data_IF_719762625144
#
_entry.id   IF_719762625144
#
_cell.length_a   1.000
_cell.length_b   1.000
_cell.length_c   1.000
_cell.angle_alpha   90.00
_cell.angle_beta   90.00
_cell.angle_gamma   90.00
#
_symmetry.space_group_name_H-M   'P 1'
#
loop_
_entity.id
_entity.type
_entity.pdbx_description
1 polymer ?
#
# COMPACT_ATOMS: atom_id res chain seq x y z
N UNK A 1 7.76 13.51 -2.91
CA UNK A 1 7.20 13.01 -4.14
C UNK A 1 5.76 11.72 -4.45
N UNK A 2 6.60 10.22 -3.82
CA UNK A 2 5.96 9.88 -3.70
C UNK A 2 4.47 10.18 -2.95
N UNK A 3 4.24 10.77 -1.79
CA UNK A 3 3.61 10.72 -0.74
C UNK A 3 2.24 11.61 -1.41
N UNK A 4 2.81 12.95 -2.13
CA UNK A 4 1.91 13.58 -3.05
C UNK A 4 1.17 12.96 -4.18
N UNK A 5 1.90 11.74 -5.01
CA UNK A 5 1.23 11.05 -6.16
C UNK A 5 0.48 10.05 -5.09
N UNK A 6 0.42 9.29 -3.98
CA UNK A 6 -0.37 8.56 -3.11
C UNK A 6 -1.43 9.46 -3.48
N UNK A 7 -1.10 10.18 -2.36
CA UNK A 7 -2.24 11.13 -1.86
C UNK A 7 -3.47 11.85 -3.38
N UNK A 8 -2.79 12.32 -4.36
CA UNK A 8 -3.45 12.78 -5.65
C UNK A 8 -4.64 11.36 -5.76
N UNK A 9 -3.86 10.21 -6.34
CA UNK A 9 -3.83 9.14 -6.41
C UNK A 9 -5.30 8.53 -5.94
N UNK A 10 -5.13 8.74 -4.32
CA UNK A 10 -5.96 8.15 -3.50
C UNK A 10 -7.47 9.35 -3.62
N UNK A 11 -7.78 10.76 -3.94
CA UNK A 11 -8.65 11.36 -4.48
C UNK A 11 -9.44 11.37 -5.84
N UNK A 12 -8.32 11.17 -6.61
CA UNK A 12 -8.79 11.43 -7.89
C UNK A 12 -9.77 10.29 -8.14
N UNK A 13 -11.25 10.52 -9.12
CA UNK A 13 -12.42 9.75 -9.22
C UNK A 13 -11.84 8.69 -10.04
N UNK A 14 -11.43 9.03 -10.84
CA UNK A 14 -10.85 7.98 -12.52
C UNK A 14 -9.72 6.76 -11.92
N UNK A 15 -9.14 6.81 -10.77
CA UNK A 15 -8.26 5.83 -9.94
C UNK A 15 -9.03 4.51 -9.67
N UNK A 16 -9.03 3.61 -10.05
CA UNK A 16 -9.45 2.09 -9.68
C UNK A 16 -8.98 1.37 -9.09
N UNK A 17 -7.43 1.35 -9.21
CA UNK A 17 -6.40 0.41 -8.46
C UNK A 17 -5.14 1.43 -7.73
N UNK A 18 -4.81 0.37 -7.01
CA UNK A 18 -3.36 1.40 -6.49
C UNK A 18 -2.32 0.13 -5.89
N UNK A 19 -1.33 -0.49 -6.48
CA UNK A 19 -0.61 -1.42 -5.83
C UNK A 19 0.49 -0.86 -5.53
N UNK A 20 1.24 -1.91 -4.07
CA UNK A 20 2.60 -1.09 -3.44
C UNK A 20 3.66 -2.33 -2.72
N UNK A 21 4.56 -2.06 -2.87
CA UNK A 21 5.41 -3.12 -2.19
C UNK A 21 5.86 -2.40 -1.61
N UNK A 22 5.56 -2.55 0.44
CA UNK A 22 6.55 -1.99 1.29
C UNK A 22 7.62 -3.00 2.13
N UNK A 23 8.70 -2.59 2.11
CA UNK A 23 9.60 -3.36 3.00
C UNK A 23 9.71 -3.39 4.06
N UNK A 24 9.70 -1.92 4.54
CA UNK A 24 9.42 -1.10 6.24
C UNK A 24 8.95 -0.21 6.18
N UNK A 25 8.30 0.14 7.76
CA UNK A 25 7.57 1.24 7.81
C UNK A 25 7.89 2.08 8.37
N UNK A 26 7.44 3.29 8.20
CA UNK A 26 8.24 4.79 9.35
C UNK A 26 7.29 4.39 10.42
N UNK A 27 7.47 4.79 11.67
CA UNK A 27 5.88 5.65 12.27
C UNK A 27 5.29 6.54 11.98
N UNK A 28 4.73 6.76 11.88
CA UNK A 28 3.48 8.25 11.04
C UNK A 28 3.79 8.20 9.65
N UNK A 29 3.71 6.59 9.32
CA UNK A 29 3.93 7.00 7.53
C UNK A 29 2.90 7.34 6.58
N UNK A 30 2.54 8.60 6.73
CA UNK A 30 1.88 9.21 5.24
C UNK A 30 1.57 8.12 3.99
N UNK A 31 2.30 7.39 3.78
CA UNK A 31 1.80 6.45 2.96
C UNK A 31 1.02 5.34 2.99
N UNK A 32 1.17 4.93 4.13
CA UNK A 32 0.14 3.92 5.07
C UNK A 32 -1.75 5.11 4.89
N UNK A 33 -1.51 5.91 5.48
CA UNK A 33 -2.71 6.80 5.48
C UNK A 33 -3.00 7.24 4.16
N UNK A 34 -2.48 7.45 3.50
CA UNK A 34 -3.00 7.81 1.97
C UNK A 34 -3.18 6.58 1.15
N UNK A 35 -2.88 5.10 1.44
CA UNK A 35 -3.61 3.92 0.90
C UNK A 35 -4.57 3.72 1.55
N UNK A 36 -5.09 3.72 3.18
CA UNK A 36 -6.38 3.92 3.61
C UNK A 36 -7.04 4.80 3.06
N UNK A 37 -6.78 6.07 3.09
CA UNK A 37 -8.17 6.92 2.25
C UNK A 37 -8.12 6.40 1.09
N UNK A 38 -7.51 5.81 0.03
CA UNK A 38 -7.93 5.27 -0.95
C UNK A 38 -8.51 4.31 -1.05
N UNK A 39 -8.41 3.08 0.19
CA UNK A 39 -9.19 2.06 0.20
C UNK A 39 -10.67 2.51 0.64
N UNK A 40 -10.99 3.67 1.66
CA UNK A 40 -12.27 4.50 1.91
C UNK A 40 -12.74 5.03 0.88
N UNK A 41 -12.15 5.44 -0.34
CA UNK A 41 -12.48 5.91 -1.14
C UNK A 41 -13.32 4.60 -2.41
N UNK A 42 -13.20 3.41 -2.00
CA UNK A 42 -13.46 2.56 -3.33
C UNK A 42 -12.92 2.24 -4.26
N UNK A 43 -11.47 2.32 -3.95
CA UNK A 43 -10.20 2.04 -4.44
C UNK A 43 -10.07 0.66 -4.26
N UNK A 44 -9.38 -0.20 -5.42
CA UNK A 44 -8.96 -1.67 -5.03
C UNK A 44 -7.14 -1.24 -4.65
N UNK A 45 -6.82 -1.47 -3.60
CA UNK A 45 -5.94 -1.22 -2.95
C UNK A 45 -5.07 -2.21 -2.44
N UNK A 46 -3.81 -2.91 -2.84
CA UNK A 46 -3.35 -4.55 -2.64
C UNK A 46 -1.25 -3.83 -2.31
N UNK A 47 -1.34 -4.06 -1.27
CA UNK A 47 0.23 -4.26 -0.53
C UNK A 47 0.78 -5.17 -0.25
N UNK A 48 1.92 -5.26 -1.11
CA UNK A 48 2.89 -6.88 -0.58
C UNK A 48 3.83 -6.03 0.63
N UNK A 49 3.86 -6.55 1.41
CA UNK A 49 4.82 -6.29 2.63
C UNK A 49 5.44 -7.82 3.18
N UNK A 50 6.70 -7.69 3.57
CA UNK A 50 7.87 -7.94 4.15
C UNK A 50 7.74 -8.07 5.47
N UNK A 51 7.25 -9.38 6.03
CA UNK A 51 6.73 -8.95 7.95
C UNK A 51 8.11 -9.29 8.72
N UNK A 52 8.74 -10.41 7.79
CA UNK A 52 10.03 -10.75 8.46
C UNK A 52 11.42 -9.24 8.14
N UNK A 53 11.50 -8.25 8.07
CA UNK A 53 12.31 -7.77 8.10
C UNK A 53 13.21 -7.55 9.50
N UNK A 54 14.26 -7.60 9.01
CA UNK A 54 15.03 -7.63 10.86
C UNK A 54 14.79 -6.43 11.46
N UNK A 55 14.18 -6.36 12.59
CA UNK A 55 14.48 -5.51 13.85
C UNK A 55 12.76 -4.52 13.46
N UNK A 56 11.88 -5.01 13.08
CA UNK A 56 11.08 -3.81 12.44
C UNK A 56 9.84 -5.05 12.54
N UNK A 57 9.48 -6.34 12.94
CA UNK A 57 8.41 -7.50 12.38
C UNK A 57 7.54 -7.02 13.36
N UNK A 58 7.15 -6.13 15.18
CA UNK A 58 6.12 -6.07 15.61
C UNK A 58 5.33 -5.26 15.22
N UNK A 59 6.41 -3.71 14.54
CA UNK A 59 5.66 -2.73 14.04
C UNK A 59 5.12 -2.98 12.57
N UNK A 60 5.49 -3.55 11.27
CA UNK A 60 5.19 -4.32 9.99
C UNK A 60 3.20 -4.70 10.47
N UNK A 61 3.61 -5.76 11.60
CA UNK A 61 2.20 -7.07 11.82
C UNK A 61 1.38 -5.81 12.10
N UNK A 62 1.36 -4.45 13.26
CA UNK A 62 0.64 -3.95 13.47
C UNK A 62 -0.17 -2.94 12.15
N UNK A 63 0.58 -2.36 11.43
CA UNK A 63 0.61 -1.65 10.11
C UNK A 63 -0.55 -2.74 9.32
N UNK A 64 0.11 -3.78 9.23
CA UNK A 64 -0.75 -5.14 8.47
C UNK A 64 -2.18 -5.39 8.85
N UNK A 65 -2.17 -5.25 10.36
CA UNK A 65 -3.77 -5.47 11.01
C UNK A 65 -4.28 -4.43 10.84
N UNK A 66 -3.82 -3.06 10.96
CA UNK A 66 -4.62 -1.80 10.10
C UNK A 66 -4.65 -1.74 8.63
N UNK A 67 -4.19 -1.93 8.03
CA UNK A 67 -4.66 -2.61 6.79
C UNK A 67 -5.33 -2.91 6.52
N UNK A 68 -5.50 -3.94 6.98
CA UNK A 68 -6.04 -5.05 6.51
C UNK A 68 -8.33 -4.58 7.16
N UNK A 69 -7.99 -4.57 8.51
CA UNK A 69 -9.25 -3.93 9.08
C UNK A 69 -9.53 -2.58 8.22
N UNK A 70 -9.07 -1.49 7.22
CA UNK A 70 -9.07 -0.49 6.56
C UNK A 70 -9.34 -1.03 5.17
N UNK A 71 -9.32 -2.34 4.71
CA UNK A 71 -10.14 -2.79 3.36
C UNK A 71 -9.04 -3.02 2.41
N UNK A 72 -8.06 -3.01 2.41
CA UNK A 72 -6.80 -3.47 1.88
C UNK A 72 -6.13 -4.67 1.19
N UNK A 73 -5.66 -5.28 0.77
CA UNK A 73 -5.71 -6.30 0.58
C UNK A 73 -3.91 -6.67 0.66
N UNK A 74 -3.66 -7.61 1.77
CA UNK A 74 -1.98 -7.62 1.77
C UNK A 74 -1.78 -8.64 1.14
N UNK A 75 -0.35 -8.84 0.57
CA UNK A 75 0.16 -10.11 0.27
C UNK A 75 1.77 -9.97 1.13
N UNK A 76 1.88 -11.00 1.83
CA UNK A 76 2.48 -11.54 2.89
C UNK A 76 4.19 -11.98 1.77
N UNK A 77 5.31 -11.74 2.04
CA UNK A 77 6.36 -12.23 1.69
C UNK A 77 6.55 -13.87 2.05
N UNK A 78 7.21 -14.56 0.93
CA UNK A 78 7.13 -15.77 1.03
C UNK A 78 8.40 -16.35 1.35
N UNK A 79 8.66 -17.32 2.48
CA UNK A 79 10.20 -17.48 3.43
C UNK A 79 10.77 -18.03 2.18
N UNK A 80 12.22 -17.25 2.63
CA UNK A 80 13.33 -17.79 1.62
C UNK A 80 13.34 -16.64 0.18
N UNK A 81 12.24 -16.36 -0.02
CA UNK A 81 12.07 -15.49 -1.22
C UNK A 81 11.82 -13.79 -1.11
N UNK A 82 12.88 -12.88 -1.24
CA UNK A 82 13.01 -11.20 -0.56
C UNK A 82 12.71 -10.73 -2.27
N UNK A 83 11.43 -9.68 -1.57
CA UNK A 83 11.13 -8.64 -2.63
C UNK A 83 11.85 -7.73 -2.45
N UNK A 84 12.77 -7.46 -3.65
CA UNK A 84 13.51 -6.20 -3.60
C UNK A 84 13.00 -5.15 -4.24
N UNK A 85 12.12 -5.30 -5.05
CA UNK A 85 11.42 -4.20 -6.00
C UNK A 85 10.78 -3.03 -5.26
N UNK A 86 10.66 -1.77 -5.70
CA UNK A 86 10.31 -0.31 -4.60
C UNK A 86 9.13 0.05 -5.54
N UNK A 87 8.42 -0.83 -5.91
CA UNK A 87 7.31 -0.41 -7.45
C UNK A 87 5.64 0.30 -6.93
N UNK A 88 5.18 1.50 -7.52
CA UNK A 88 4.23 1.61 -7.07
C UNK A 88 3.80 1.47 -8.38
N UNK A 89 2.29 1.02 -8.14
CA UNK A 89 0.85 1.09 -9.67
C UNK A 89 0.00 1.49 -9.04
N UNK A 90 -0.79 2.66 -10.21
CA UNK A 90 -1.61 3.43 -10.02
C UNK A 90 -2.56 2.99 -11.32
N UNK A 91 -3.46 2.24 -11.34
CA UNK A 91 -4.75 1.92 -12.43
C UNK A 91 -5.63 2.86 -12.30
N UNK A 92 -5.52 3.96 -13.65
CA UNK A 92 -6.62 5.09 -13.68
C UNK A 92 -7.36 4.79 -15.36
N UNK A 93 -8.45 5.10 -15.22
CA UNK A 93 -9.33 4.86 -16.52
C UNK A 93 -9.06 6.83 -17.06
N UNK A 94 -8.16 6.41 -18.40
CA UNK A 94 -8.42 7.64 -19.22
C UNK A 94 -9.29 7.32 -20.33
N UNK A 95 -10.08 8.21 -20.97
CA UNK A 95 -11.01 8.33 -22.30
C UNK A 95 -12.39 7.11 -22.43
N UNK A 96 -12.63 7.21 -21.28
CA UNK A 96 -14.55 6.33 -21.42
C UNK A 96 -13.71 4.56 -22.04
N UNK A 97 -12.66 4.08 -21.53
CA UNK A 97 -12.04 2.90 -21.85
C UNK A 97 -11.18 2.35 -20.59
#
# INVERSE_FOLDING_TARGET
YLTKFLREAALDPKVTSIKITLYRLAKNSQIISSLINAAKNGKKVVVQIELQARFDEATNISYAEQMQTEGIELIFGIKGLKVHSKICVIERVEDDK
#
